data_IF_244269217682
#
_entry.id   IF_244269217682
#
_cell.length_a   1.000
_cell.length_b   1.000
_cell.length_c   1.000
_cell.angle_alpha   90.00
_cell.angle_beta   90.00
_cell.angle_gamma   90.00
#
_symmetry.space_group_name_H-M   'P 1'
#
loop_
_entity.id
_entity.type
_entity.pdbx_description
1 polymer ?
#
# COMPACT_ATOMS: atom_id res chain seq x y z
N UNK A 1 25.68 -8.80 7.41
CA UNK A 1 26.59 -8.39 8.33
C UNK A 1 26.01 -6.33 8.67
N UNK A 2 25.30 -5.49 8.21
CA UNK A 2 25.05 -3.93 8.75
C UNK A 2 23.93 -3.99 9.62
N UNK A 3 22.96 -5.07 9.61
CA UNK A 3 21.85 -4.64 10.63
C UNK A 3 22.07 -5.22 11.93
N UNK A 4 23.99 -5.66 12.43
CA UNK A 4 24.23 -6.00 13.68
C UNK A 4 25.00 -4.79 14.65
N UNK A 5 25.35 -2.91 13.88
CA UNK A 5 25.65 -2.01 14.11
C UNK A 5 24.73 -0.85 14.63
N UNK A 6 23.92 -0.89 14.30
CA UNK A 6 22.48 -0.32 14.37
C UNK A 6 22.12 0.25 15.89
N UNK A 7 21.45 1.25 16.36
CA UNK A 7 20.68 1.39 17.88
C UNK A 7 19.71 -0.14 17.67
N UNK A 8 19.00 -0.23 18.57
CA UNK A 8 18.05 -1.18 18.61
C UNK A 8 16.47 -0.34 18.22
N UNK A 9 16.67 0.55 17.98
CA UNK A 9 15.15 1.40 17.54
C UNK A 9 15.40 1.33 15.95
N UNK A 10 16.62 1.97 15.58
CA UNK A 10 16.33 1.68 13.84
C UNK A 10 16.52 0.17 13.65
N UNK A 11 17.19 -0.31 14.08
CA UNK A 11 17.02 -2.20 13.90
C UNK A 11 15.41 -2.56 14.06
N UNK A 12 14.69 -1.99 15.02
CA UNK A 12 13.32 -2.37 15.06
C UNK A 12 12.31 -1.86 14.32
N UNK A 13 12.57 -0.47 13.46
CA UNK A 13 12.30 0.01 12.31
C UNK A 13 12.15 -0.51 10.92
N UNK A 14 13.76 -1.00 10.80
CA UNK A 14 14.20 -1.20 9.49
C UNK A 14 13.61 -2.66 9.65
N UNK A 15 13.43 -3.79 10.78
CA UNK A 15 12.99 -5.01 10.48
C UNK A 15 11.50 -5.09 10.17
N UNK A 16 11.24 -3.92 11.01
CA UNK A 16 9.36 -4.21 10.70
C UNK A 16 9.11 -3.60 9.11
N UNK A 17 9.62 -2.77 8.80
CA UNK A 17 9.32 -2.24 7.40
C UNK A 17 9.70 -3.55 6.66
N UNK A 18 11.06 -3.77 6.51
CA UNK A 18 11.70 -5.57 5.48
C UNK A 18 10.28 -6.27 6.24
N UNK A 19 9.59 -6.66 6.97
CA UNK A 19 9.15 -7.36 7.44
C UNK A 19 7.52 -7.05 6.57
N UNK A 20 7.28 -5.82 6.81
CA UNK A 20 6.01 -5.54 5.96
C UNK A 20 6.26 -5.78 4.39
N UNK A 21 7.31 -5.53 3.81
CA UNK A 21 7.55 -5.56 2.53
C UNK A 21 7.64 -7.25 2.15
N UNK A 22 8.06 -8.02 2.66
CA UNK A 22 7.97 -9.40 2.55
C UNK A 22 6.40 -9.38 2.52
N UNK A 23 5.61 -9.36 3.66
CA UNK A 23 4.22 -9.89 3.62
C UNK A 23 3.76 -9.33 2.62
N UNK A 24 3.97 -8.08 1.88
CA UNK A 24 3.41 -7.86 0.40
C UNK A 24 3.59 -8.36 -0.78
N UNK A 25 5.05 -8.61 -0.72
CA UNK A 25 5.44 -9.28 -1.71
C UNK A 25 4.78 -10.92 -1.93
N UNK A 26 4.68 -11.61 -0.42
CA UNK A 26 4.09 -12.56 -0.52
C UNK A 26 2.05 -12.74 -1.25
N UNK A 27 2.09 -11.53 -0.70
CA UNK A 27 0.46 -11.11 -0.88
C UNK A 27 0.21 -11.26 -2.96
N UNK A 28 1.29 -10.72 -3.15
CA UNK A 28 1.42 -10.31 -5.14
C UNK A 28 1.84 -11.94 -5.15
N UNK A 29 2.89 -12.41 -4.74
CA UNK A 29 3.20 -13.70 -5.30
C UNK A 29 1.73 -14.47 -5.21
N UNK A 30 1.09 -14.77 -4.38
CA UNK A 30 -0.09 -15.72 -4.38
C UNK A 30 -1.51 -15.28 -5.18
N UNK A 31 -1.38 -13.36 -5.65
CA UNK A 31 -2.17 -13.35 -5.91
C UNK A 31 -1.45 -13.35 -7.49
N UNK A 32 -0.49 -13.07 -8.32
CA UNK A 32 0.24 -14.21 -9.44
C UNK A 32 -0.15 -15.34 -9.63
N UNK A 33 -0.05 -16.53 -8.78
CA UNK A 33 -0.63 -17.55 -8.77
C UNK A 33 -1.68 -18.02 -8.48
N UNK A 34 -2.99 -17.67 -8.01
CA UNK A 34 -4.16 -17.48 -8.19
C UNK A 34 -4.76 -17.10 -9.66
N UNK A 35 -4.30 -16.21 -10.03
CA UNK A 35 -4.54 -15.97 -11.44
C UNK A 35 -3.91 -16.44 -12.75
N UNK A 36 -3.14 -17.13 -12.38
CA UNK A 36 -2.03 -18.09 -13.29
C UNK A 36 -3.26 -19.75 -12.73
N UNK A 37 -3.33 -19.63 -11.55
CA UNK A 37 -4.49 -20.96 -11.65
C UNK A 37 -5.90 -21.21 -11.87
N UNK A 38 -6.12 -19.80 -12.06
CA UNK A 38 -7.66 -19.50 -12.10
C UNK A 38 -7.73 -19.62 -14.14
N UNK A 39 -6.54 -19.31 -14.80
CA UNK A 39 -6.43 -19.77 -15.82
C UNK A 39 -6.59 -21.00 -16.16
N UNK A 40 -6.06 -21.75 -15.39
CA UNK A 40 -6.00 -23.22 -15.99
C UNK A 40 -7.13 -23.99 -15.53
N UNK A 41 -7.69 -22.95 -14.65
CA UNK A 41 -9.27 -23.83 -14.31
C UNK A 41 -10.46 -23.56 -15.29
N UNK A 42 -10.19 -21.93 -16.20
CA UNK A 42 -10.74 -21.55 -16.64
C UNK A 42 -10.76 -21.89 -18.39
N UNK A 43 -9.30 -22.14 -18.71
CA UNK A 43 -8.75 -22.63 -19.69
C UNK A 43 -8.29 -24.53 -20.03
N UNK A 44 -8.83 -24.85 -19.22
CA UNK A 44 -8.63 -26.34 -19.24
C UNK A 44 -9.37 -27.43 -19.24
N UNK A 45 -10.67 -26.53 -19.65
CA UNK A 45 -11.75 -27.22 -19.99
C UNK A 45 -12.66 -27.24 -19.15
N UNK A 46 -12.82 -27.58 -17.52
CA UNK A 46 -13.35 -27.50 -16.76
C UNK A 46 -14.65 -26.17 -16.74
N UNK A 47 -14.79 -25.36 -17.76
CA UNK A 47 -16.14 -24.41 -17.44
C UNK A 47 -17.61 -25.08 -17.64
N UNK A 48 -17.54 -26.11 -18.18
CA UNK A 48 -18.37 -26.74 -18.48
C UNK A 48 -19.08 -27.91 -17.55
N UNK A 49 -18.15 -28.08 -16.89
CA UNK A 49 -18.23 -28.56 -15.72
C UNK A 49 -18.49 -28.25 -14.65
N UNK A 50 -17.88 -26.91 -14.35
CA UNK A 50 -18.03 -25.90 -13.24
C UNK A 50 -19.96 -26.06 -13.05
N UNK A 51 -20.16 -25.82 -11.25
CA UNK A 51 -21.18 -25.60 -11.13
C UNK A 51 -21.61 -24.02 -11.38
N UNK A 52 -22.94 -23.36 -11.68
CA UNK A 52 -22.77 -22.19 -11.88
C UNK A 52 -22.78 -21.05 -10.49
N UNK A 53 -22.47 -22.09 -9.48
CA UNK A 53 -21.62 -21.07 -8.15
C UNK A 53 -20.86 -20.62 -8.06
N UNK A 54 -19.65 -21.93 -8.62
CA UNK A 54 -18.47 -22.05 -8.84
C UNK A 54 -18.11 -20.92 -9.63
N UNK A 55 -18.52 -21.02 -10.74
CA UNK A 55 -18.28 -20.27 -11.90
C UNK A 55 -18.27 -18.53 -11.72
N UNK A 56 -19.52 -18.28 -11.37
CA UNK A 56 -19.63 -17.08 -10.46
C UNK A 56 -18.50 -16.88 -9.18
N UNK A 57 -18.09 -17.83 -8.48
CA UNK A 57 -16.76 -17.56 -7.68
C UNK A 57 -15.76 -17.37 -7.91
N UNK A 58 -15.38 -17.84 -9.03
CA UNK A 58 -14.48 -18.19 -9.61
C UNK A 58 -13.90 -16.92 -10.39
N UNK A 59 -14.99 -16.03 -11.02
CA UNK A 59 -14.92 -15.15 -12.05
C UNK A 59 -15.14 -13.50 -10.98
N UNK A 60 -15.82 -13.71 -9.95
CA UNK A 60 -15.66 -12.72 -9.24
C UNK A 60 -14.22 -12.24 -8.44
N UNK A 61 -13.47 -14.13 -8.03
CA UNK A 61 -12.39 -13.85 -7.80
C UNK A 61 -11.37 -13.26 -8.54
N UNK A 62 -11.27 -13.78 -9.86
CA UNK A 62 -10.20 -13.85 -10.78
C UNK A 62 -10.51 -11.91 -11.41
N UNK A 63 -11.78 -11.33 -11.14
CA UNK A 63 -12.10 -9.90 -11.64
C UNK A 63 -11.20 -8.97 -10.90
N UNK A 64 -11.55 -9.51 -9.74
CA UNK A 64 -11.39 -8.34 -8.13
C UNK A 64 -9.65 -8.76 -8.07
N UNK A 65 -9.03 -10.11 -8.35
CA UNK A 65 -7.69 -10.13 -8.02
C UNK A 65 -7.23 -9.53 -9.62
N UNK A 66 -7.52 -9.47 -10.83
CA UNK A 66 -6.99 -8.60 -11.41
C UNK A 66 -6.59 -7.04 -11.59
N UNK A 67 -7.73 -6.76 -10.95
CA UNK A 67 -7.97 -5.57 -10.38
C UNK A 67 -7.43 -5.31 -9.33
N UNK A 68 -6.86 -6.08 -8.26
CA UNK A 68 -5.82 -6.16 -7.02
C UNK A 68 -4.13 -6.24 -7.63
N UNK A 69 -3.94 -6.84 -8.11
CA UNK A 69 -2.48 -7.38 -8.80
C UNK A 69 -1.82 -6.18 -9.47
N UNK A 70 -2.75 -5.22 -9.76
CA UNK A 70 -2.39 -3.65 -10.47
C UNK A 70 -1.89 -3.48 -9.01
N UNK A 71 -1.90 -3.57 -8.06
CA UNK A 71 -2.33 -2.53 -6.40
C UNK A 71 -1.17 -1.52 -6.52
N UNK A 72 -0.04 -2.06 -6.48
CA UNK A 72 1.25 -1.19 -6.08
C UNK A 72 1.73 -0.36 -6.99
N UNK A 73 1.31 -0.55 -8.14
CA UNK A 73 1.49 0.28 -9.35
C UNK A 73 0.56 1.72 -9.58
N UNK A 74 -1.02 1.16 -9.18
CA UNK A 74 -1.84 2.28 -9.43
C UNK A 74 -2.31 3.29 -7.83
N UNK A 75 -1.76 2.81 -7.03
CA UNK A 75 -2.14 3.95 -5.64
C UNK A 75 -1.40 4.92 -6.15
N UNK A 76 0.16 5.18 -6.35
CA UNK A 76 1.54 6.09 -6.57
C UNK A 76 0.74 6.84 -8.00
N UNK A 77 0.24 6.20 -9.11
CA UNK A 77 -0.24 6.25 -10.40
C UNK A 77 -1.62 7.22 -9.48
N UNK A 78 -2.71 6.55 -9.83
CA UNK A 78 -4.12 7.25 -9.27
C UNK A 78 -3.75 8.73 -8.00
N UNK A 79 -2.91 8.75 -7.18
CA UNK A 79 -2.64 9.97 -6.52
C UNK A 79 -2.21 11.05 -7.63
N UNK A 80 -1.11 10.46 -8.67
CA UNK A 80 -0.44 11.40 -9.84
C UNK A 80 -1.16 12.00 -10.68
N UNK A 81 -2.04 10.75 -11.22
CA UNK A 81 -3.40 11.23 -12.04
C UNK A 81 -4.18 12.35 -11.59
N UNK A 82 -4.65 12.17 -9.91
CA UNK A 82 -5.85 12.94 -9.46
C UNK A 82 -4.74 14.38 -9.18
N UNK A 83 -3.42 14.69 -8.89
CA UNK A 83 -2.82 15.44 -9.08
C UNK A 83 -3.18 16.05 -10.65
N UNK A 84 -2.32 15.54 -11.36
CA UNK A 84 -2.44 16.05 -12.73
C UNK A 84 -3.64 16.64 -12.99
N UNK A 85 -4.65 16.09 -12.62
CA UNK A 85 -6.44 16.31 -13.30
C UNK A 85 -6.66 17.18 -12.46
N UNK A 86 -6.56 17.44 -11.15
CA UNK A 86 -6.34 18.59 -10.29
C UNK A 86 -5.92 20.21 -10.78
N UNK A 87 -4.99 19.97 -11.41
CA UNK A 87 -3.98 21.00 -11.83
C UNK A 87 -4.57 21.21 -13.22
N UNK A 88 -5.07 20.53 -14.13
CA UNK A 88 -5.71 20.70 -15.41
C UNK A 88 -6.77 21.59 -15.22
N UNK A 89 -7.64 21.23 -14.32
CA UNK A 89 -9.24 22.01 -13.79
C UNK A 89 -8.53 23.53 -13.16
N UNK A 90 -7.71 23.43 -12.59
CA UNK A 90 -7.03 24.99 -11.95
C UNK A 90 -6.32 25.59 -13.19
N UNK A 91 -5.74 25.18 -14.00
CA UNK A 91 -5.41 25.51 -14.79
C UNK A 91 -6.27 26.12 -16.36
N UNK A 92 -7.61 25.55 -16.30
CA UNK A 92 -8.53 26.10 -17.23
C UNK A 92 -9.37 27.09 -17.06
N UNK A 93 -9.69 27.26 -15.27
CA UNK A 93 -9.88 28.66 -14.52
C UNK A 93 -9.05 29.91 -14.61
N UNK A 94 -7.50 29.57 -14.66
CA UNK A 94 -6.69 30.77 -14.79
C UNK A 94 -6.61 30.97 -16.11
N UNK A 95 -6.06 30.15 -17.41
CA UNK A 95 -6.19 30.70 -18.56
C UNK A 95 -7.07 31.78 -19.25
N UNK A 96 -8.65 31.71 -18.37
CA UNK A 96 -9.62 32.06 -19.14
C UNK A 96 -9.33 33.79 -18.87
N UNK A 97 -8.96 34.29 -19.62
CA UNK A 97 -9.29 36.00 -20.05
C UNK A 97 -10.71 36.04 -20.76
N UNK A 98 -11.39 37.08 -20.47
CA UNK A 98 -12.58 37.40 -20.36
C UNK A 98 -12.22 37.95 -22.11
N UNK A 99 -13.23 37.79 -23.19
CA UNK A 99 -13.37 37.97 -24.35
C UNK A 99 -13.49 39.83 -24.55
N UNK A 100 -12.59 39.84 -25.08
CA UNK A 100 -12.94 42.12 -25.11
C UNK A 100 -13.83 42.71 -26.55
N UNK A 101 -14.87 43.04 -25.46
CA UNK A 101 -15.92 44.03 -26.40
C UNK A 101 -17.46 42.87 -26.27
N UNK A 102 -17.88 41.79 -25.55
CA UNK A 102 -18.51 41.04 -25.65
C UNK A 102 -20.13 41.00 -24.49
N UNK A 103 -21.22 41.16 -25.09
CA UNK A 103 -22.14 41.50 -24.20
C UNK A 103 -21.95 40.61 -22.73
N UNK A 104 -22.30 41.34 -21.74
CA UNK A 104 -21.86 41.06 -20.25
C UNK A 104 -23.41 39.53 -20.13
N UNK A 105 -24.23 39.17 -21.24
CA UNK A 105 -25.50 38.33 -21.19
C UNK A 105 -24.52 37.03 -21.55
N UNK A 106 -23.62 37.29 -22.80
CA UNK A 106 -22.93 35.87 -23.11
C UNK A 106 -21.25 35.67 -22.27
N UNK A 107 -21.05 36.29 -21.65
CA UNK A 107 -19.76 35.96 -21.03
C UNK A 107 -20.74 34.90 -19.31
N UNK A 108 -21.52 35.51 -18.89
CA UNK A 108 -22.53 35.26 -18.11
C UNK A 108 -23.07 33.46 -18.65
N UNK A 109 -23.61 33.50 -19.88
CA UNK A 109 -23.73 31.71 -20.10
C UNK A 109 -22.77 30.88 -20.57
N UNK A 110 -21.52 31.54 -21.06
CA UNK A 110 -20.04 30.98 -21.21
C UNK A 110 -19.57 30.18 -19.87
N UNK A 111 -19.91 31.40 -18.98
CA UNK A 111 -19.39 30.71 -17.79
C UNK A 111 -20.28 30.08 -16.97
N UNK A 112 -21.99 29.96 -17.21
CA UNK A 112 -22.56 29.04 -16.74
C UNK A 112 -22.04 27.58 -17.24
N UNK A 113 -22.21 27.54 -18.89
CA UNK A 113 -21.75 26.21 -19.56
C UNK A 113 -20.47 26.08 -18.90
N UNK A 114 -19.71 26.01 -18.43
CA UNK A 114 -18.24 25.75 -18.52
C UNK A 114 -18.40 25.09 -16.88
N UNK A 115 -19.02 26.24 -16.07
CA UNK A 115 -19.24 25.39 -14.49
C UNK A 115 -20.46 24.32 -14.53
N UNK A 116 -21.57 23.99 -15.30
CA UNK A 116 -21.91 23.05 -15.13
C UNK A 116 -21.15 21.90 -16.12
N UNK A 117 -20.30 22.14 -17.23
CA UNK A 117 -19.43 20.97 -17.82
C UNK A 117 -18.74 20.14 -16.38
N UNK A 118 -17.80 21.46 -16.13
CA UNK A 118 -17.22 21.22 -14.75
C UNK A 118 -17.53 20.12 -13.68
N UNK A 119 -18.60 20.41 -13.20
CA UNK A 119 -19.72 20.02 -12.24
C UNK A 119 -19.73 18.44 -12.73
N UNK A 120 -20.53 18.21 -13.71
CA UNK A 120 -20.55 17.27 -14.69
C UNK A 120 -19.44 16.00 -14.51
N UNK A 121 -18.38 16.44 -15.20
CA UNK A 121 -17.25 16.14 -15.41
C UNK A 121 -16.65 15.10 -14.24
N UNK A 122 -16.75 16.11 -12.48
CA UNK A 122 -16.44 15.65 -11.48
C UNK A 122 -17.10 14.87 -10.94
N UNK A 123 -18.85 15.03 -10.91
CA UNK A 123 -19.62 13.71 -10.93
C UNK A 123 -19.27 12.37 -11.62
N UNK A 124 -18.86 12.98 -12.95
CA UNK A 124 -18.97 11.56 -13.07
C UNK A 124 -17.78 10.44 -12.90
N UNK A 125 -16.85 11.48 -12.32
CA UNK A 125 -15.33 10.69 -12.31
C UNK A 125 -15.30 10.28 -10.58
N UNK A 126 -16.37 11.14 -10.01
CA UNK A 126 -16.79 10.70 -8.31
C UNK A 126 -17.08 9.03 -8.79
N UNK A 127 -18.26 9.38 -9.37
CA UNK A 127 -19.69 7.97 -9.83
C UNK A 127 -18.67 6.65 -9.67
N UNK A 128 -17.86 7.37 -11.05
CA UNK A 128 -16.89 5.79 -11.39
C UNK A 128 -16.08 5.78 -10.66
N UNK A 129 -15.01 6.24 -10.23
CA UNK A 129 -13.91 6.50 -9.32
C UNK A 129 -14.08 5.49 -8.20
N UNK A 130 -15.42 6.46 -7.05
CA UNK A 130 -15.79 5.85 -5.71
C UNK A 130 -16.14 4.29 -5.46
N UNK A 131 -16.97 3.77 -6.91
CA UNK A 131 -17.26 2.11 -6.37
C UNK A 131 -15.92 1.33 -6.96
N UNK A 132 -15.00 1.92 -7.45
CA UNK A 132 -14.13 1.32 -8.19
C UNK A 132 -12.88 1.43 -6.89
N UNK A 133 -12.99 2.38 -5.62
CA UNK A 133 -12.38 2.20 -5.20
C UNK A 133 -12.81 1.59 -3.99
N UNK A 134 -13.80 1.31 -3.12
CA UNK A 134 -14.73 0.57 -2.73
C UNK A 134 -14.11 -1.06 -3.11
N UNK A 135 -14.81 -1.19 -4.25
CA UNK A 135 -14.24 -2.51 -4.62
C UNK A 135 -12.91 -2.85 -4.62
N UNK A 136 -11.65 -1.82 -4.64
CA UNK A 136 -10.98 -2.25 -5.15
C UNK A 136 -10.42 -2.56 -3.07
N UNK A 137 -10.89 -1.55 -2.70
CA UNK A 137 -10.08 -1.43 -0.85
C UNK A 137 -10.96 -2.99 -0.16
N UNK A 138 -11.89 -3.24 -0.95
CA UNK A 138 -12.95 -4.36 0.28
C UNK A 138 -12.64 -5.48 -0.67
N UNK A 139 -11.78 -5.39 -1.97
CA UNK A 139 -11.93 -6.58 -3.56
C UNK A 139 -11.50 -7.78 -2.88
N UNK A 140 -10.02 -7.87 -1.59
CA UNK A 140 -9.68 -8.51 -1.19
C UNK A 140 -9.84 -9.66 0.03
N UNK A 141 -10.93 -8.56 0.74
CA UNK A 141 -11.79 -9.26 1.68
C UNK A 141 -12.83 -9.76 1.12
N UNK A 142 -13.64 -9.49 0.59
CA UNK A 142 -15.03 -10.04 -0.58
C UNK A 142 -14.42 -11.82 -1.19
N UNK A 143 -13.13 -11.87 -1.85
CA UNK A 143 -12.32 -12.68 -1.97
C UNK A 143 -12.48 -13.64 -1.12
N UNK A 144 -11.34 -13.46 -0.12
CA UNK A 144 -11.16 -14.12 1.01
C UNK A 144 -12.32 -14.88 1.79
N UNK A 145 -13.45 -14.36 1.62
CA UNK A 145 -14.73 -14.61 2.24
C UNK A 145 -15.69 -15.02 1.36
N UNK A 146 -15.64 -15.22 0.03
CA UNK A 146 -16.50 -16.04 -0.80
C UNK A 146 -15.39 -17.35 -0.57
N UNK A 147 -13.81 -17.78 -0.91
CA UNK A 147 -13.08 -18.84 -1.22
C UNK A 147 -13.07 -19.57 0.51
N UNK A 148 -13.68 -18.65 1.57
CA UNK A 148 -13.74 -19.95 2.93
C UNK A 148 -14.61 -20.25 2.41
N UNK A 149 -15.72 -19.39 1.90
CA UNK A 149 -17.20 -19.79 2.20
C UNK A 149 -17.67 -21.05 1.36
N UNK A 150 -17.21 -20.72 0.20
CA UNK A 150 -16.39 -22.10 -0.58
C UNK A 150 -16.04 -23.76 0.07
N UNK A 151 -14.92 -23.50 0.54
CA UNK A 151 -14.10 -23.98 1.02
C UNK A 151 -14.53 -24.90 2.46
N UNK A 152 -15.04 -23.94 3.17
CA UNK A 152 -16.41 -24.29 4.09
C UNK A 152 -17.23 -25.61 3.81
N UNK A 153 -18.24 -24.57 2.70
CA UNK A 153 -19.48 -25.24 2.38
C UNK A 153 -19.17 -27.06 1.92
N UNK A 154 -18.38 -26.87 0.65
CA UNK A 154 -17.86 -27.97 -0.45
C UNK A 154 -18.78 -28.66 -1.07
N UNK A 155 -19.84 -27.86 -0.78
CA UNK A 155 -21.01 -28.06 -1.88
C UNK A 155 -20.68 -28.16 -3.60
N UNK A 156 -19.26 -28.17 -3.91
CA UNK A 156 -18.95 -28.24 -5.26
C UNK A 156 -18.59 -29.50 -5.69
N UNK A 157 -19.03 -30.30 -4.82
CA UNK A 157 -18.66 -31.96 -5.24
C UNK A 157 -19.96 -32.95 -5.27
N UNK A 158 -21.31 -32.53 -5.37
CA UNK A 158 -22.13 -33.02 -5.46
C UNK A 158 -22.71 -32.82 -6.89
N UNK A 159 -22.00 -33.56 -8.35
CA UNK A 159 -22.60 -33.97 -9.19
C UNK A 159 -21.21 -34.36 -10.35
N UNK A 160 -20.44 -34.72 -10.02
CA UNK A 160 -19.22 -35.32 -10.78
C UNK A 160 -20.22 -36.37 -11.72
N UNK A 161 -20.57 -36.38 -12.76
CA UNK A 161 -21.04 -37.59 -13.49
C UNK A 161 -19.73 -38.33 -13.83
N UNK A 162 -19.35 -39.74 -13.47
CA UNK A 162 -18.75 -40.53 -13.17
C UNK A 162 -17.47 -40.26 -14.87
N UNK A 163 -16.91 -39.72 -14.86
CA UNK A 163 -15.87 -39.32 -16.38
C UNK A 163 -14.52 -38.78 -15.65
N UNK A 164 -13.48 -39.31 -16.41
CA UNK A 164 -12.09 -39.15 -15.98
C UNK A 164 -12.03 -37.42 -15.55
N UNK A 165 -12.22 -36.14 -16.49
CA UNK A 165 -12.27 -35.15 -16.44
C UNK A 165 -12.55 -34.04 -15.06
N UNK A 166 -13.69 -34.76 -14.41
CA UNK A 166 -14.46 -34.54 -13.13
C UNK A 166 -13.48 -34.21 -12.15
N UNK A 167 -12.65 -35.40 -11.84
CA UNK A 167 -11.66 -35.62 -10.93
C UNK A 167 -10.69 -34.93 -10.71
N UNK A 168 -10.57 -34.39 -11.89
CA UNK A 168 -9.07 -33.07 -11.57
C UNK A 168 -9.58 -31.52 -11.19
N UNK A 169 -10.94 -31.36 -11.01
CA UNK A 169 -11.83 -30.39 -11.26
C UNK A 169 -11.98 -29.90 -9.73
N UNK A 170 -12.01 -31.30 -8.88
CA UNK A 170 -12.02 -31.27 -7.99
C UNK A 170 -10.75 -30.20 -6.75
N UNK A 171 -9.57 -31.14 -6.81
CA UNK A 171 -8.55 -30.49 -6.40
C UNK A 171 -8.07 -29.41 -7.26
N UNK A 172 -8.28 -29.05 -8.44
CA UNK A 172 -8.01 -27.69 -8.60
C UNK A 172 -8.70 -26.50 -8.02
N UNK A 173 -10.08 -26.76 -7.76
CA UNK A 173 -10.94 -25.53 -7.14
C UNK A 173 -10.57 -25.79 -5.54
N UNK A 174 -9.57 -26.75 -4.97
CA UNK A 174 -9.07 -26.54 -3.48
C UNK A 174 -8.11 -25.99 -3.63
N UNK A 175 -7.09 -26.26 -4.59
CA UNK A 175 -6.28 -25.34 -4.28
C UNK A 175 -5.85 -23.74 -5.07
N UNK A 176 -7.42 -23.86 -6.11
CA UNK A 176 -8.09 -22.36 -6.12
C UNK A 176 -8.31 -21.13 -5.04
N UNK A 177 -9.41 -21.94 -4.26
CA UNK A 177 -10.12 -21.18 -2.97
C UNK A 177 -8.67 -21.01 -2.14
N UNK A 178 -8.20 -22.05 -2.03
CA UNK A 178 -6.92 -22.00 -1.11
C UNK A 178 -5.58 -21.28 -1.25
N UNK A 179 -5.33 -20.76 -2.11
CA UNK A 179 -4.44 -19.95 -2.48
C UNK A 179 -5.08 -18.60 -2.39
N UNK A 180 -6.29 -18.14 -2.57
CA UNK A 180 -7.51 -16.96 -2.44
C UNK A 180 -7.49 -16.51 -0.98
N UNK A 181 -7.79 -17.81 0.00
CA UNK A 181 -7.45 -17.64 1.55
C UNK A 181 -5.79 -17.42 1.87
N UNK A 182 -5.21 -17.97 1.50
CA UNK A 182 -3.90 -17.42 1.83
C UNK A 182 -2.98 -16.15 1.58
N UNK A 183 -3.68 -15.54 0.62
CA UNK A 183 -3.57 -14.54 0.04
C UNK A 183 -4.06 -13.34 1.08
N UNK A 184 -5.42 -13.20 1.25
CA UNK A 184 -6.15 -13.03 2.17
C UNK A 184 -5.53 -12.75 3.58
N UNK A 185 -5.20 -14.30 4.21
CA UNK A 185 -4.87 -14.06 5.64
C UNK A 185 -3.63 -13.47 5.25
N UNK A 186 -2.44 -13.70 4.51
CA UNK A 186 -1.02 -12.46 4.38
C UNK A 186 -1.60 -11.30 4.61
N UNK A 187 -2.65 -10.75 3.51
CA UNK A 187 -2.97 -9.41 3.92
C UNK A 187 -3.72 -8.72 5.25
N UNK A 188 -4.61 -9.46 5.51
CA UNK A 188 -5.03 -9.24 7.09
C UNK A 188 -4.21 -9.25 7.69
N UNK A 189 -3.31 -10.47 8.02
CA UNK A 189 -1.88 -9.93 9.01
C UNK A 189 -1.31 -8.76 8.41
N UNK A 190 -1.21 -8.45 7.47
CA UNK A 190 -0.07 -6.96 7.30
C UNK A 190 -0.91 -6.18 7.93
N UNK A 191 -2.15 -6.25 7.48
CA UNK A 191 -3.01 -4.98 7.95
C UNK A 191 -2.90 -4.61 9.25
N UNK A 192 -3.47 -6.08 10.10
CA UNK A 192 -3.19 -5.56 11.56
C UNK A 192 -1.99 -5.20 11.78
N UNK A 193 -1.07 -5.95 11.74
CA UNK A 193 0.57 -5.59 11.94
C UNK A 193 0.94 -3.66 11.34
N UNK A 194 0.08 -3.39 10.61
CA UNK A 194 0.22 -1.75 10.15
C UNK A 194 -0.51 -0.77 10.69
N UNK A 195 -1.39 -1.19 11.76
CA UNK A 195 -2.39 -0.75 12.76
C UNK A 195 -1.53 -0.82 13.88
N UNK A 196 -0.54 -1.83 14.57
CA UNK A 196 -0.26 -2.18 15.70
C UNK A 196 1.01 -1.59 15.73
N UNK A 197 1.80 -1.41 14.27
CA UNK A 197 2.69 -0.95 14.48
C UNK A 197 2.88 0.76 14.35
N UNK A 198 1.67 1.02 13.97
CA UNK A 198 1.47 2.33 13.76
C UNK A 198 1.62 2.94 15.11
N UNK A 199 1.15 2.05 16.40
CA UNK A 199 1.08 2.48 17.53
C UNK A 199 2.51 2.19 18.14
N UNK A 200 3.22 1.20 17.55
CA UNK A 200 4.72 0.93 18.51
C UNK A 200 5.46 2.16 17.94
N UNK A 201 5.21 2.54 17.05
CA UNK A 201 6.20 3.87 16.48
C UNK A 201 5.93 5.06 17.78
N UNK A 202 4.47 5.50 17.99
CA UNK A 202 4.04 6.19 18.79
C UNK A 202 4.72 5.80 20.26
N UNK A 203 4.74 4.41 20.59
CA UNK A 203 5.40 4.21 21.86
C UNK A 203 7.04 4.48 22.01
N UNK A 204 7.77 4.42 20.85
CA UNK A 204 9.40 4.90 20.93
C UNK A 204 9.27 6.01 21.12
N UNK A 205 8.80 7.45 19.76
CA UNK A 205 8.27 8.06 20.17
C UNK A 205 8.13 8.78 21.69
N UNK A 206 7.31 8.39 22.54
CA UNK A 206 7.29 8.53 24.01
C UNK A 206 8.28 7.77 24.71
N UNK A 207 8.53 6.90 24.50
CA UNK A 207 9.68 6.09 25.39
C UNK A 207 11.12 7.02 25.30
N UNK A 208 11.39 7.73 24.15
CA UNK A 208 12.25 8.67 24.23
C UNK A 208 12.32 9.87 24.40
N UNK A 209 11.15 10.22 24.31
CA UNK A 209 10.82 11.71 25.27
C UNK A 209 11.54 12.72 24.11
N UNK A 210 10.93 12.44 22.67
CA UNK A 210 11.19 12.94 21.92
C UNK A 210 10.06 14.44 21.72
N UNK A 211 10.33 15.52 22.36
CA UNK A 211 9.49 16.70 22.86
C UNK A 211 9.56 17.86 21.72
N UNK A 212 10.31 17.33 21.05
CA UNK A 212 10.11 18.90 19.61
C UNK A 212 9.51 18.14 18.37
N UNK A 213 8.19 18.48 18.04
CA UNK A 213 7.92 18.10 16.53
C UNK A 213 8.61 17.78 15.67
N UNK A 214 9.45 18.55 15.05
CA UNK A 214 10.86 18.39 13.81
C UNK A 214 11.69 16.92 14.14
N UNK A 215 11.98 16.67 15.55
CA UNK A 215 12.32 15.01 15.71
C UNK A 215 11.15 13.82 15.48
N UNK A 216 9.96 14.05 15.88
CA UNK A 216 9.11 13.68 15.57
C UNK A 216 8.87 13.13 13.91
N UNK A 217 8.64 14.16 13.01
CA UNK A 217 8.33 14.39 11.82
C UNK A 217 9.53 14.17 11.22
N UNK A 218 10.98 13.95 11.63
CA UNK A 218 11.60 12.75 10.66
C UNK A 218 12.00 11.85 11.03
N UNK A 219 11.58 11.02 12.34
CA UNK A 219 11.67 9.49 12.59
C UNK A 219 10.28 8.92 11.60
N UNK A 220 9.31 10.24 11.92
CA UNK A 220 8.29 9.48 10.70
C UNK A 220 8.34 9.80 9.35
N UNK A 221 9.13 10.36 8.99
CA UNK A 221 9.85 10.28 7.30
C UNK A 221 10.40 9.24 6.93
N UNK A 222 11.40 9.08 8.25
CA UNK A 222 12.53 7.95 7.69
C UNK A 222 11.91 6.60 7.93
N UNK A 223 10.51 6.09 8.77
CA UNK A 223 9.80 5.41 8.83
C UNK A 223 8.94 5.19 7.25
N UNK A 224 8.56 6.38 7.23
CA UNK A 224 7.36 6.71 5.83
C UNK A 224 8.37 6.04 4.43
N UNK A 225 9.46 6.61 4.55
CA UNK A 225 10.55 6.24 3.56
C UNK A 225 10.99 4.69 3.73
N UNK A 226 11.30 4.36 4.44
CA UNK A 226 11.85 3.04 4.86
C UNK A 226 10.13 2.11 4.26
N UNK A 227 8.90 2.19 4.34
CA UNK A 227 7.97 1.62 4.12
C UNK A 227 7.85 1.42 2.68
N UNK A 228 7.78 2.67 1.92
CA UNK A 228 7.54 2.83 0.66
C UNK A 228 9.03 2.11 -0.34
N UNK A 229 10.21 2.32 0.53
CA UNK A 229 10.95 1.45 -0.36
C UNK A 229 10.65 0.24 -0.71
N UNK A 230 10.60 -0.56 1.16
CA UNK A 230 10.15 -1.82 1.27
C UNK A 230 9.26 -2.07 0.77
N UNK A 231 8.18 -1.99 0.03
CA UNK A 231 7.13 -2.10 -0.26
C UNK A 231 6.82 -2.77 -1.99
N UNK A 232 8.38 -2.05 -2.26
CA UNK A 232 9.04 -2.11 -3.41
C UNK A 232 9.75 -2.99 -3.71
N UNK A 233 10.58 -3.70 -2.80
CA UNK A 233 11.73 -4.14 -2.11
C UNK A 233 12.44 -3.76 -0.76
N UNK A 234 11.83 -5.11 -0.55
CA UNK A 234 12.19 -5.42 1.24
C UNK A 234 13.84 -5.60 0.94
N UNK A 235 14.76 -5.54 0.24
CA UNK A 235 16.09 -5.11 0.70
C UNK A 235 16.17 -3.57 0.66
N UNK A 236 15.57 -3.04 0.34
CA UNK A 236 16.12 -1.51 0.73
C UNK A 236 16.07 -1.28 2.04
N UNK A 237 15.70 -1.74 3.26
CA UNK A 237 16.37 -1.53 4.17
C UNK A 237 17.33 -1.66 5.02
N UNK A 238 18.27 -2.52 3.98
CA UNK A 238 19.61 -2.68 4.36
C UNK A 238 20.54 -2.17 4.24
N UNK A 239 20.94 -2.12 5.59
CA UNK A 239 22.20 -0.78 5.34
C UNK A 239 21.88 0.50 5.38
N UNK A 240 20.75 0.93 4.90
CA UNK A 240 19.92 2.19 5.66
C UNK A 240 19.59 2.55 6.98
N UNK A 241 20.40 3.82 7.80
CA UNK A 241 20.48 4.66 9.05
C UNK A 241 19.83 6.14 8.57
N UNK A 242 19.28 6.02 9.80
CA UNK A 242 18.90 7.23 9.86
C UNK A 242 19.44 8.68 10.43
N UNK A 243 20.89 8.53 10.54
CA UNK A 243 21.90 9.51 10.00
C UNK A 243 22.25 10.27 8.13
N UNK A 244 22.13 8.79 7.64
CA UNK A 244 22.31 9.14 6.13
C UNK A 244 21.43 9.34 5.47
N UNK A 245 20.29 9.19 6.35
CA UNK A 245 18.76 9.84 5.50
C UNK A 245 18.54 10.98 5.90
N UNK A 246 19.23 11.44 7.01
CA UNK A 246 19.09 13.22 7.69
C UNK A 246 20.05 13.54 6.74
N UNK A 247 21.14 13.53 6.30
CA UNK A 247 22.15 13.79 5.60
C UNK A 247 21.29 14.36 4.37
N UNK A 248 20.87 13.02 3.95
CA UNK A 248 20.72 12.87 2.40
C UNK A 248 18.95 14.25 2.02
N UNK A 249 18.34 14.67 3.20
CA UNK A 249 17.36 15.49 3.24
C UNK A 249 17.80 16.93 3.47
N UNK A 250 18.81 17.26 3.90
CA UNK A 250 19.88 18.20 3.69
C UNK A 250 20.41 18.19 2.33
N UNK A 251 20.59 17.63 1.65
CA UNK A 251 21.24 17.79 -0.14
C UNK A 251 20.24 17.86 -0.97
N UNK A 252 18.81 17.62 -0.74
CA UNK A 252 17.32 18.00 -1.55
C UNK A 252 17.06 19.47 -1.57
N UNK A 253 17.46 20.03 -0.13
CA UNK A 253 16.60 21.13 -0.37
C UNK A 253 17.90 22.38 -0.72
N UNK A 254 17.45 23.54 -1.36
CA UNK A 254 18.07 24.88 -1.31
C UNK A 254 18.65 25.16 -0.38
N UNK A 255 19.46 25.83 -0.58
CA UNK A 255 20.24 26.67 1.13
C UNK A 255 19.87 28.12 1.03
N UNK A 256 19.18 28.25 2.01
CA UNK A 256 18.47 29.34 2.78
C UNK A 256 18.59 29.55 4.16
N UNK A 257 19.06 30.70 5.08
CA UNK A 257 20.04 31.07 6.17
C UNK A 257 18.93 30.36 7.12
N UNK A 258 17.85 30.14 6.98
CA UNK A 258 16.58 29.55 7.99
C UNK A 258 16.54 27.94 7.90
N UNK A 259 16.87 27.44 7.21
CA UNK A 259 17.05 26.03 6.31
C UNK A 259 18.40 25.28 6.96
N UNK A 260 19.44 26.09 6.50
CA UNK A 260 20.30 25.90 7.43
C UNK A 260 21.07 25.49 8.75
N UNK A 261 20.49 26.39 9.82
CA UNK A 261 20.19 26.98 10.70
C UNK A 261 19.32 25.58 11.45
N UNK A 262 17.74 24.73 10.73
CA UNK A 262 17.35 23.58 10.66
C UNK A 262 18.12 22.81 10.89
N UNK A 263 18.67 22.41 9.64
CA UNK A 263 19.45 21.11 9.14
C UNK A 263 20.29 20.81 10.17
N UNK A 264 21.23 22.20 10.38
CA UNK A 264 22.04 21.86 11.77
C UNK A 264 21.83 21.21 13.06
N UNK A 265 20.78 21.60 13.33
CA UNK A 265 19.67 21.57 14.50
C UNK A 265 19.46 20.35 14.46
N UNK A 266 19.05 20.08 13.43
CA UNK A 266 18.24 18.27 12.67
C UNK A 266 19.39 17.47 12.87
N UNK A 267 20.53 17.54 12.60
CA UNK A 267 21.56 16.91 12.16
C UNK A 267 22.27 16.46 13.78
N UNK A 268 22.54 17.93 14.43
CA UNK A 268 23.24 17.52 15.86
C UNK A 268 21.84 17.05 17.04
N UNK A 269 20.54 17.12 17.17
CA UNK A 269 19.77 16.20 17.42
C UNK A 269 19.55 15.21 17.29
N UNK A 270 19.73 14.58 16.23
CA UNK A 270 19.79 13.25 15.45
C UNK A 270 21.40 12.49 15.94
N UNK A 271 22.12 13.43 15.71
CA UNK A 271 23.59 12.94 16.20
C UNK A 271 23.55 12.51 18.08
N UNK A 272 22.92 13.90 18.57
CA UNK A 272 22.98 13.35 19.96
C UNK A 272 21.73 12.19 20.50
N UNK A 273 20.51 12.04 19.94
CA UNK A 273 20.11 10.87 20.41
C UNK A 273 20.62 9.54 19.71
N UNK A 274 21.45 9.42 18.48
CA UNK A 274 21.83 7.84 18.44
C UNK A 274 22.95 7.91 19.23
N UNK A 275 23.38 8.76 19.27
CA UNK A 275 24.76 8.56 20.34
C UNK A 275 23.95 8.20 21.99
N UNK A 276 22.55 8.88 21.99
CA UNK A 276 22.50 8.77 23.70
C UNK A 276 21.85 7.24 23.84
N UNK A 277 21.64 6.96 22.48
CA UNK A 277 20.55 5.13 22.11
C UNK A 277 22.02 4.29 22.06
N UNK A 278 23.12 4.12 21.21
CA UNK A 278 24.71 3.70 21.78
C UNK A 278 24.83 3.39 23.06
N UNK A 279 24.97 5.03 23.53
CA UNK A 279 25.16 4.94 25.33
C UNK A 279 24.34 3.86 26.15
N UNK A 280 23.25 3.88 26.04
CA UNK A 280 22.09 2.98 26.42
C UNK A 280 22.24 1.53 26.14
N UNK A 281 22.20 1.22 25.05
CA UNK A 281 22.39 0.17 24.43
C UNK A 281 23.35 -0.78 25.16
N UNK A 282 24.80 -0.21 24.92
CA UNK A 282 26.18 -0.60 25.76
C UNK A 282 25.54 -1.01 27.25
N UNK A 283 24.38 -0.07 28.30
CA UNK A 283 24.17 -0.32 29.29
C UNK A 283 23.04 -1.16 29.79
N UNK A 284 21.95 -1.69 28.63
CA UNK A 284 21.52 -2.70 28.75
C UNK A 284 22.01 -4.27 28.51
N UNK A 285 23.25 -4.08 27.75
CA UNK A 285 23.81 -5.66 27.35
C UNK A 285 25.28 -5.64 28.18
N UNK A 286 25.58 -4.87 29.07
CA UNK A 286 26.17 -5.24 30.41
C UNK A 286 25.43 -5.61 31.49
N UNK A 287 24.16 -5.95 30.92
CA UNK A 287 23.30 -6.10 32.66
C UNK A 287 22.71 -7.76 32.13
N UNK A 288 22.66 -8.07 30.72
CA UNK A 288 22.15 -9.42 30.37
C UNK A 288 22.97 -10.32 30.22
N UNK A 289 24.59 -10.64 30.83
CA UNK A 289 25.09 -11.32 31.07
C UNK A 289 25.32 -11.84 32.69
N UNK A 290 24.71 -12.75 32.81
CA UNK A 290 24.64 -13.60 33.62
C UNK A 290 26.38 -14.51 33.76
N UNK A 291 26.94 -14.19 34.72
CA UNK A 291 27.81 -15.17 35.19
C UNK A 291 27.61 -16.27 35.88
#
# INVERSE_FOLDING_TARGET
MGLLRQPPEEKFINSYAAYMGYLLMGVKGLGFLLLTWSTVVLLGGFVSMLEKKDFWSVTVITLMQTAGVFDVFMKKKLSNIGYSYFALLTSEIYIREPPQGSSRARELVTTIVWIVMMVYQVLILTIILFPLAVLYYLGLYICTAIALWRLVKRDYYGGAAEGGDAANLKPALDVLYSLAVGQGALFFYRTAYAFAGNGAVEKVIDKYKMTSSQSKEAVRGYLSEMRSGCDKDPSFCIGKDLITYAVSLMESQPPDDESDSFFCGLIRRIYFWTRSCKRRAAEQGDRASPA
#
